data_IF_046993422503
#
_entry.id   IF_046993422503
#
_cell.length_a   1.000
_cell.length_b   1.000
_cell.length_c   1.000
_cell.angle_alpha   90.00
_cell.angle_beta   90.00
_cell.angle_gamma   90.00
#
_symmetry.space_group_name_H-M   'P 1'
#
loop_
_entity.id
_entity.type
_entity.pdbx_description
1 polymer ?
#
# COMPACT_ATOMS: atom_id res chain seq x y z
N UNK A 1 6.41 -25.82 30.75
CA UNK A 1 4.66 -25.84 31.37
C UNK A 1 4.48 -25.18 32.84
N UNK A 2 5.58 -25.86 33.52
CA UNK A 2 5.82 -26.12 34.98
C UNK A 2 6.41 -23.92 35.15
N UNK A 3 6.86 -23.44 34.57
CA UNK A 3 7.11 -22.11 34.71
C UNK A 3 6.07 -21.17 34.79
N UNK A 4 5.33 -21.46 33.49
CA UNK A 4 4.10 -20.85 33.18
C UNK A 4 2.83 -20.64 34.44
N UNK A 5 2.81 -21.99 34.61
CA UNK A 5 2.12 -22.28 35.55
C UNK A 5 2.27 -21.54 37.37
N UNK A 6 3.80 -21.47 37.64
CA UNK A 6 4.37 -21.37 38.76
C UNK A 6 4.09 -19.36 38.58
N UNK A 7 4.49 -18.76 37.82
CA UNK A 7 4.31 -17.77 37.47
C UNK A 7 2.51 -17.01 37.56
N UNK A 8 1.62 -17.73 36.67
CA UNK A 8 0.36 -17.54 36.87
C UNK A 8 -0.17 -17.77 38.23
N UNK A 9 -0.12 -18.59 38.98
CA UNK A 9 0.10 -18.94 40.31
C UNK A 9 0.81 -17.33 41.39
N UNK A 10 1.77 -17.40 41.04
CA UNK A 10 2.24 -16.08 42.32
C UNK A 10 1.76 -15.03 41.37
N UNK A 11 0.94 -14.55 40.45
CA UNK A 11 0.30 -13.86 40.04
C UNK A 11 -0.94 -13.37 40.62
N UNK A 12 -1.44 -14.71 40.84
CA UNK A 12 -3.01 -14.80 41.21
C UNK A 12 -2.90 -14.40 42.72
N UNK A 13 -1.48 -14.73 43.62
CA UNK A 13 -1.80 -14.60 44.90
C UNK A 13 -0.96 -13.23 45.18
N UNK A 14 -0.67 -12.00 44.59
CA UNK A 14 -0.21 -11.16 44.43
C UNK A 14 1.05 -10.92 44.81
N UNK A 15 1.75 -12.22 44.67
CA UNK A 15 3.27 -12.54 45.20
C UNK A 15 4.14 -11.30 44.66
N UNK A 16 4.96 -10.42 45.08
CA UNK A 16 5.58 -9.73 44.05
C UNK A 16 6.29 -9.92 43.55
N UNK A 17 7.04 -9.32 42.40
CA UNK A 17 8.10 -9.87 41.52
C UNK A 17 9.19 -10.05 42.02
N UNK A 18 10.05 -9.04 43.14
CA UNK A 18 10.74 -9.39 43.61
C UNK A 18 11.14 -10.69 43.94
N UNK A 19 9.78 -11.12 44.94
CA UNK A 19 9.76 -12.50 45.55
C UNK A 19 9.81 -13.65 44.67
N UNK A 20 9.31 -14.06 43.28
CA UNK A 20 9.53 -14.61 42.11
C UNK A 20 10.86 -14.96 42.11
N UNK A 21 11.61 -13.87 41.12
CA UNK A 21 12.93 -13.56 40.88
C UNK A 21 13.71 -14.26 41.64
N UNK A 22 13.67 -14.00 43.22
CA UNK A 22 14.29 -14.53 44.45
C UNK A 22 14.28 -15.77 44.83
N UNK A 23 13.31 -16.55 44.47
CA UNK A 23 12.85 -17.91 44.43
C UNK A 23 13.40 -18.89 43.16
N UNK A 24 13.38 -17.94 41.76
CA UNK A 24 14.01 -18.33 40.86
C UNK A 24 15.26 -18.63 40.92
N UNK A 25 16.36 -17.59 41.31
CA UNK A 25 17.70 -17.00 41.30
C UNK A 25 18.36 -18.36 42.11
N UNK A 26 17.32 -19.01 43.65
CA UNK A 26 17.51 -20.19 44.49
C UNK A 26 17.82 -21.24 43.91
N UNK A 27 16.94 -21.27 42.57
CA UNK A 27 16.76 -22.70 42.31
C UNK A 27 18.20 -22.64 40.82
N UNK A 28 18.82 -21.64 40.92
CA UNK A 28 19.49 -21.57 39.65
C UNK A 28 18.98 -21.24 38.50
N UNK A 29 17.60 -20.59 38.29
CA UNK A 29 17.58 -20.05 37.01
C UNK A 29 17.47 -18.65 37.05
N UNK A 30 17.85 -17.87 36.18
CA UNK A 30 17.87 -16.62 35.90
C UNK A 30 16.81 -15.78 35.22
N UNK A 31 15.99 -15.42 36.20
CA UNK A 31 14.92 -14.10 35.35
C UNK A 31 15.34 -12.76 34.94
N UNK A 32 15.03 -12.45 34.51
CA UNK A 32 15.40 -11.18 33.32
C UNK A 32 13.98 -10.65 32.87
N UNK A 33 14.31 -9.11 32.93
CA UNK A 33 12.65 -8.36 32.39
C UNK A 33 13.29 -8.20 31.05
N UNK A 34 12.09 -8.30 29.87
CA UNK A 34 12.18 -8.50 28.90
C UNK A 34 10.79 -7.93 28.27
N UNK A 35 10.70 -6.85 27.19
CA UNK A 35 9.69 -6.65 26.82
C UNK A 35 9.39 -6.94 25.03
N UNK A 36 7.71 -7.03 25.00
CA UNK A 36 6.82 -7.21 23.71
C UNK A 36 6.68 -6.28 23.27
N UNK A 37 6.18 -6.22 22.62
CA UNK A 37 5.53 -5.21 21.71
C UNK A 37 3.74 -6.09 21.62
N UNK A 38 3.11 -5.20 21.82
CA UNK A 38 1.62 -5.26 21.93
C UNK A 38 0.56 -4.11 20.87
N UNK A 39 0.06 -4.91 19.92
CA UNK A 39 -1.09 -4.24 19.46
C UNK A 39 -2.28 -4.08 20.35
N UNK A 40 -2.83 -2.80 20.14
CA UNK A 40 -3.97 -3.09 21.12
C UNK A 40 -5.25 -3.25 20.40
N UNK A 41 -5.19 -3.16 19.01
CA UNK A 41 -6.51 -3.56 17.80
C UNK A 41 -6.25 -4.37 17.13
N UNK A 42 -5.15 -5.39 17.38
CA UNK A 42 -5.48 -6.98 16.72
C UNK A 42 -4.70 -7.03 15.48
N UNK A 43 -5.44 -7.01 14.59
CA UNK A 43 -5.75 -6.90 13.08
C UNK A 43 -5.50 -5.58 11.98
N UNK A 44 -5.57 -4.32 13.03
CA UNK A 44 -6.23 -2.70 12.47
C UNK A 44 -4.61 -2.37 11.57
N UNK A 45 -4.48 -2.60 10.22
CA UNK A 45 -3.97 -2.16 9.49
C UNK A 45 -2.65 -3.22 9.41
N UNK A 46 -2.76 -4.46 9.61
CA UNK A 46 -1.39 -5.55 9.94
C UNK A 46 -0.61 -5.17 9.11
N UNK A 47 -0.55 -5.17 7.82
CA UNK A 47 0.65 -4.82 6.90
C UNK A 47 1.18 -3.31 6.53
N UNK A 48 0.58 -2.29 7.25
CA UNK A 48 1.27 -1.24 7.34
C UNK A 48 2.04 -1.33 8.56
N UNK A 49 1.46 -1.17 10.00
CA UNK A 49 1.94 -1.27 10.89
C UNK A 49 3.25 -1.93 11.21
N UNK A 50 3.03 -3.61 10.76
CA UNK A 50 3.99 -4.52 10.81
C UNK A 50 3.95 -5.45 12.09
N UNK A 51 5.22 -6.12 12.63
CA UNK A 51 5.58 -6.29 13.65
C UNK A 51 6.64 -6.62 13.82
N UNK A 52 7.14 -6.56 15.43
CA UNK A 52 8.38 -7.13 15.85
C UNK A 52 8.52 -8.74 16.04
N UNK A 53 9.57 -8.91 15.45
CA UNK A 53 10.24 -10.74 15.77
C UNK A 53 10.65 -10.77 17.57
N UNK A 54 11.21 -11.93 17.71
CA UNK A 54 11.52 -12.12 19.38
C UNK A 54 12.47 -11.16 20.16
N UNK A 55 13.48 -10.55 19.12
CA UNK A 55 14.00 -10.01 19.49
C UNK A 55 14.08 -8.55 19.46
N UNK A 56 12.48 -8.22 19.68
CA UNK A 56 12.02 -6.74 19.41
C UNK A 56 12.73 -6.06 18.16
N UNK A 57 13.32 -6.47 17.09
CA UNK A 57 13.33 -6.01 15.68
C UNK A 57 12.38 -5.98 15.09
N UNK A 58 12.00 -4.86 13.83
CA UNK A 58 11.15 -4.67 13.05
C UNK A 58 11.25 -5.73 12.12
N UNK A 59 9.99 -6.67 11.57
CA UNK A 59 10.17 -7.79 10.73
C UNK A 59 9.30 -7.25 8.97
N UNK A 60 8.51 -6.58 9.63
CA UNK A 60 7.80 -5.91 8.34
C UNK A 60 6.84 -4.37 8.73
N UNK A 61 6.50 -3.39 7.51
CA UNK A 61 5.65 -2.06 7.45
C UNK A 61 6.27 -1.51 8.39
N UNK A 62 5.94 -0.66 9.31
CA UNK A 62 6.32 0.56 9.60
C UNK A 62 7.63 0.08 11.12
N UNK A 63 7.63 -1.15 11.36
CA UNK A 63 8.42 -1.51 12.24
C UNK A 63 9.12 -1.37 12.05
N UNK A 64 9.72 -2.13 10.77
CA UNK A 64 10.71 -2.20 10.37
C UNK A 64 11.41 -1.21 9.81
N UNK A 65 10.82 -0.07 9.00
CA UNK A 65 10.87 1.08 8.45
C UNK A 65 11.38 1.94 9.39
N UNK A 66 10.94 2.08 10.66
CA UNK A 66 11.61 3.00 11.56
C UNK A 66 12.14 2.43 12.78
N UNK A 67 12.67 1.20 12.73
CA UNK A 67 13.01 0.65 13.93
C UNK A 67 13.92 1.64 14.52
N UNK A 68 14.90 2.41 13.70
CA UNK A 68 15.51 2.87 14.51
C UNK A 68 15.26 4.38 15.60
N UNK A 69 14.38 4.97 14.81
CA UNK A 69 12.99 5.78 16.54
C UNK A 69 12.57 4.66 16.78
N UNK A 70 12.16 3.52 16.83
CA UNK A 70 11.28 2.85 17.82
C UNK A 70 12.12 1.85 18.82
N UNK A 71 12.84 1.46 18.41
CA UNK A 71 13.44 0.13 19.05
C UNK A 71 14.44 0.53 20.34
N UNK A 72 14.58 1.96 20.35
CA UNK A 72 15.65 2.68 21.50
C UNK A 72 16.93 1.97 22.20
N UNK A 73 17.68 2.27 23.04
CA UNK A 73 19.04 1.13 23.46
C UNK A 73 18.63 0.43 24.19
N UNK A 74 19.51 -0.75 24.24
CA UNK A 74 19.22 -1.70 25.28
C UNK A 74 20.10 -1.44 26.27
N UNK A 75 20.01 -1.25 27.50
CA UNK A 75 21.34 -1.48 28.62
C UNK A 75 21.98 -2.28 28.79
N UNK A 76 23.17 -2.55 29.46
CA UNK A 76 23.84 -3.28 29.88
C UNK A 76 24.48 -3.91 31.26
N UNK A 77 23.85 -4.50 31.78
CA UNK A 77 24.49 -4.84 33.37
C UNK A 77 26.33 -5.50 33.50
N UNK A 78 27.45 -5.13 33.30
CA UNK A 78 28.26 -5.65 33.82
C UNK A 78 28.12 -6.02 35.22
N UNK A 79 28.54 -7.68 34.95
CA UNK A 79 28.99 -8.46 36.13
C UNK A 79 30.21 -8.43 36.41
N UNK A 80 30.58 -8.76 37.18
CA UNK A 80 32.00 -9.52 37.75
C UNK A 80 32.08 -10.83 38.21
N UNK A 81 31.90 -12.28 37.72
CA UNK A 81 31.60 -13.64 37.68
C UNK A 81 33.08 -14.53 38.01
N UNK A 82 33.10 -15.12 38.64
CA UNK A 82 34.09 -15.91 39.31
C UNK A 82 34.65 -16.73 38.47
N UNK A 83 35.82 -17.80 37.77
CA UNK A 83 35.96 -18.48 36.91
C UNK A 83 35.36 -19.49 36.12
N UNK A 84 33.96 -19.66 37.05
CA UNK A 84 33.08 -20.74 36.92
C UNK A 84 31.70 -19.83 36.12
N UNK A 85 31.89 -18.45 36.72
CA UNK A 85 30.64 -17.62 35.85
C UNK A 85 29.66 -17.41 36.78
N UNK A 86 29.62 -17.42 38.55
CA UNK A 86 29.17 -17.64 39.40
C UNK A 86 29.72 -15.85 39.68
N UNK A 87 28.45 -15.00 39.84
CA UNK A 87 28.43 -13.37 40.17
C UNK A 87 29.45 -13.55 41.58
N UNK A 88 30.36 -12.46 41.35
CA UNK A 88 30.45 -12.29 43.34
C UNK A 88 29.82 -11.49 43.65
N UNK A 89 29.41 -11.75 44.80
CA UNK A 89 28.63 -11.32 45.56
C UNK A 89 29.51 -10.45 46.51
N UNK A 90 29.27 -8.99 46.29
CA UNK A 90 29.77 -7.10 47.12
C UNK A 90 30.84 -6.76 45.92
N UNK A 91 30.82 -7.36 45.06
CA UNK A 91 31.42 -5.90 43.86
C UNK A 91 30.23 -5.27 43.29
N UNK A 92 30.83 -4.39 42.89
CA UNK A 92 29.89 -3.09 42.36
C UNK A 92 29.47 -3.50 41.26
N UNK A 93 28.31 -3.98 41.01
CA UNK A 93 27.53 -3.63 39.47
C UNK A 93 27.99 -2.55 38.56
N UNK A 94 28.35 -2.53 37.07
CA UNK A 94 28.08 -1.40 36.30
C UNK A 94 27.12 -1.25 35.39
N UNK A 95 25.98 -0.68 35.85
CA UNK A 95 24.86 -0.76 34.94
C UNK A 95 24.40 0.66 34.01
N UNK A 96 24.09 0.17 32.79
CA UNK A 96 23.60 1.16 31.82
C UNK A 96 22.40 0.86 31.55
N UNK A 97 21.59 2.21 32.11
CA UNK A 97 20.30 2.01 31.71
C UNK A 97 19.60 2.10 30.51
N UNK A 98 18.76 1.47 30.02
CA UNK A 98 18.41 1.19 28.67
C UNK A 98 17.24 2.77 28.15
N UNK A 99 17.62 3.27 26.97
CA UNK A 99 17.11 4.05 26.58
C UNK A 99 16.01 3.79 25.78
N UNK A 100 14.37 4.36 26.39
CA UNK A 100 13.56 3.74 25.53
C UNK A 100 13.30 4.22 24.15
N UNK A 101 12.61 3.77 23.36
CA UNK A 101 12.72 4.36 21.90
C UNK A 101 11.37 5.18 22.15
N UNK A 102 11.78 6.20 20.65
CA UNK A 102 10.63 7.50 20.66
C UNK A 102 9.35 6.81 20.50
N UNK A 103 8.40 7.61 20.03
CA UNK A 103 6.93 7.56 19.51
C UNK A 103 7.06 8.05 18.23
N UNK A 104 6.17 7.25 17.02
CA UNK A 104 6.22 7.50 15.23
C UNK A 104 4.73 7.76 15.59
N UNK A 105 4.29 9.26 15.18
CA UNK A 105 3.13 9.85 14.61
C UNK A 105 2.70 9.68 13.36
N UNK A 106 1.98 8.68 13.04
CA UNK A 106 1.50 8.55 11.52
C UNK A 106 0.35 9.35 11.02
N UNK A 107 0.40 9.44 9.68
CA UNK A 107 -1.14 9.83 8.78
C UNK A 107 -2.37 9.33 8.80
N UNK A 108 -2.19 7.69 9.12
CA UNK A 108 -3.02 7.14 9.31
C UNK A 108 -4.65 7.61 10.16
N UNK A 109 -5.35 7.28 9.96
CA UNK A 109 -6.81 7.64 10.71
C UNK A 109 -7.58 7.05 11.17
N UNK A 110 -7.77 6.58 12.68
CA UNK A 110 -8.19 5.10 13.00
C UNK A 110 -9.47 4.89 12.43
N UNK A 111 -10.48 6.28 12.80
CA UNK A 111 -11.63 6.15 12.10
C UNK A 111 -11.66 5.67 10.68
N UNK A 112 -11.31 6.27 9.74
CA UNK A 112 -10.99 6.01 8.81
C UNK A 112 -10.65 4.76 8.26
N UNK A 113 -9.33 4.58 9.03
CA UNK A 113 -9.47 2.70 8.28
C UNK A 113 -9.71 1.66 8.90
N UNK A 114 -10.59 1.71 9.87
CA UNK A 114 -11.41 0.96 10.69
C UNK A 114 -12.58 1.03 9.93
N UNK A 115 -13.47 2.01 9.14
CA UNK A 115 -14.64 2.15 8.46
C UNK A 115 -14.18 1.37 6.78
N UNK A 116 -12.93 1.61 6.27
CA UNK A 116 -12.31 0.66 4.78
C UNK A 116 -12.21 -0.55 5.45
N UNK A 117 -12.05 -0.80 6.66
CA UNK A 117 -11.59 -2.43 6.84
C UNK A 117 -13.37 -3.10 6.85
N UNK A 118 -13.90 -2.44 7.94
CA UNK A 118 -15.24 -3.09 8.18
C UNK A 118 -15.83 -3.34 5.98
N UNK A 119 -16.28 -1.95 4.88
CA UNK A 119 -16.55 -2.11 4.00
C UNK A 119 -15.75 -2.75 3.07
N UNK A 120 -13.89 -3.37 3.78
CA UNK A 120 -13.38 -3.79 2.58
C UNK A 120 -14.07 -5.60 2.69
N UNK A 121 -14.21 -5.99 3.98
CA UNK A 121 -14.29 -7.19 4.45
C UNK A 121 -16.07 -7.17 3.69
N UNK A 122 -16.69 -6.14 4.07
CA UNK A 122 -18.27 -7.17 3.18
C UNK A 122 -18.10 -6.91 1.95
N UNK A 123 -17.26 -6.53 0.93
CA UNK A 123 -17.26 -6.50 -0.45
C UNK A 123 -16.53 -8.12 -0.03
N UNK A 124 -15.26 -8.61 0.46
CA UNK A 124 -14.56 -9.37 0.41
C UNK A 124 -15.60 -10.93 0.98
N UNK A 125 -16.45 -10.65 1.49
CA UNK A 125 -17.86 -11.93 1.94
C UNK A 125 -18.97 -11.69 0.76
N UNK A 126 -19.17 -10.48 0.48
CA UNK A 126 -20.74 -10.35 -0.50
C UNK A 126 -20.38 -10.30 -1.88
N UNK A 127 -18.87 -10.94 -2.40
CA UNK A 127 -18.33 -10.85 -3.86
C UNK A 127 -17.56 -12.33 -3.61
N UNK A 128 -17.33 -13.02 -2.41
CA UNK A 128 -16.80 -13.93 -2.48
C UNK A 128 -15.31 -13.64 -3.06
N UNK A 129 -14.76 -12.64 -3.06
CA UNK A 129 -13.39 -11.71 -3.51
C UNK A 129 -12.61 -12.82 -2.65
N UNK A 130 -11.04 -13.11 -3.32
CA UNK A 130 -10.11 -13.49 -3.00
C UNK A 130 -9.17 -12.36 -1.97
N UNK A 131 -9.12 -11.21 -1.81
CA UNK A 131 -8.95 -10.20 -1.20
C UNK A 131 -9.04 -8.71 -1.31
N UNK A 132 -9.31 -8.14 -0.99
CA UNK A 132 -9.53 -6.56 -1.18
C UNK A 132 -9.06 -5.28 -0.52
N UNK A 133 -8.51 -4.15 -1.68
CA UNK A 133 -7.06 -3.60 -1.00
C UNK A 133 -8.09 -2.29 -1.26
N UNK A 134 -7.81 -1.31 -0.02
CA UNK A 134 -8.50 0.40 -0.19
C UNK A 134 -7.20 1.48 0.19
N UNK A 135 -6.64 2.19 -0.84
CA UNK A 135 -6.10 3.22 -0.56
C UNK A 135 -6.84 4.19 -0.16
N UNK A 136 -6.98 5.06 0.28
CA UNK A 136 -7.05 6.85 1.10
C UNK A 136 -5.85 7.35 0.92
N UNK A 137 -5.69 8.40 0.14
CA UNK A 137 -4.73 9.55 0.11
C UNK A 137 -5.00 10.63 -0.39
N UNK A 138 -4.30 11.43 0.69
CA UNK A 138 -4.70 12.97 0.44
C UNK A 138 -3.83 13.44 -0.75
N UNK A 139 -4.71 13.56 -1.87
CA UNK A 139 -3.53 14.06 -2.86
C UNK A 139 -2.91 15.29 -2.80
N UNK A 140 -3.01 16.11 -1.56
CA UNK A 140 -2.41 17.89 -2.27
C UNK A 140 -1.19 17.68 -1.38
N UNK A 141 -0.41 16.77 -0.41
CA UNK A 141 0.33 16.29 0.32
C UNK A 141 1.32 15.05 0.58
N UNK A 142 0.40 13.68 -0.13
CA UNK A 142 0.54 12.43 -0.10
C UNK A 142 0.11 12.09 1.42
N UNK A 143 -0.24 12.56 2.36
CA UNK A 143 -0.55 11.73 3.14
C UNK A 143 -1.68 10.81 3.12
N UNK A 144 -1.35 9.59 4.02
CA UNK A 144 -1.86 7.75 3.76
C UNK A 144 -3.29 8.04 4.76
N UNK A 145 -4.16 8.13 4.63
CA UNK A 145 -5.26 8.25 5.93
C UNK A 145 -5.75 6.78 6.07
N UNK A 146 -5.81 5.99 5.26
CA UNK A 146 -5.97 4.23 5.32
C UNK A 146 -5.75 3.80 4.06
N UNK A 147 -4.84 2.55 4.26
CA UNK A 147 -4.33 1.27 3.38
C UNK A 147 -4.84 -0.08 3.74
N UNK A 148 -5.70 -0.59 3.45
CA UNK A 148 -6.19 -2.07 4.04
C UNK A 148 -6.23 -3.03 2.69
N UNK A 149 -5.78 -4.28 3.21
CA UNK A 149 -5.79 -5.53 2.54
C UNK A 149 -6.29 -6.51 3.62
N UNK A 150 -7.65 -6.69 2.99
CA UNK A 150 -8.42 -7.84 3.82
C UNK A 150 -8.16 -9.10 3.00
N UNK A 151 -8.12 -10.21 3.70
CA UNK A 151 -8.35 -10.75 5.42
C UNK A 151 -7.13 -9.66 6.05
N UNK A 152 -6.90 -9.10 6.99
CA UNK A 152 -5.69 -8.98 7.90
C UNK A 152 -5.47 -9.79 8.80
N UNK A 153 -4.55 -10.54 9.39
CA UNK A 153 -3.85 -11.09 10.19
C UNK A 153 -3.67 -10.06 11.57
N UNK A 154 -3.87 -11.23 12.71
CA UNK A 154 -3.21 -10.75 13.95
C UNK A 154 -1.85 -10.65 14.41
N UNK A 155 -1.24 -9.08 14.74
CA UNK A 155 -0.20 -8.42 14.83
C UNK A 155 0.48 -9.33 16.32
N UNK A 156 -0.60 -9.63 17.16
CA UNK A 156 -0.06 -10.28 17.99
C UNK A 156 0.16 -11.52 17.78
N UNK A 157 -0.14 -12.44 17.00
CA UNK A 157 0.19 -13.87 16.42
C UNK A 157 0.08 -13.98 15.36
N UNK A 158 1.68 -13.02 14.83
CA UNK A 158 1.61 -12.78 13.16
C UNK A 158 2.45 -13.82 12.45
N UNK A 159 2.49 -15.15 13.33
CA UNK A 159 3.27 -16.14 12.78
C UNK A 159 2.01 -17.45 12.35
N UNK A 160 0.90 -17.42 13.14
CA UNK A 160 -0.89 -18.33 12.56
C UNK A 160 -0.92 -17.70 11.84
N UNK A 161 -1.41 -18.70 10.60
CA UNK A 161 -2.01 -18.55 9.42
C UNK A 161 -3.34 -18.33 9.99
N UNK A 162 -3.70 -17.47 8.77
CA UNK A 162 -5.37 -17.36 9.01
C UNK A 162 -6.41 -18.35 8.30
N UNK A 163 -5.97 -19.22 7.69
CA UNK A 163 -6.44 -20.47 7.65
C UNK A 163 -6.20 -21.61 8.27
N UNK A 164 -7.56 -22.76 8.60
CA UNK A 164 -7.46 -23.68 9.62
C UNK A 164 -6.17 -24.94 8.78
N UNK A 165 -5.19 -25.02 8.13
CA UNK A 165 -4.72 -26.03 7.14
C UNK A 165 -3.21 -25.89 7.76
N UNK A 166 -2.76 -25.53 8.93
CA UNK A 166 -1.43 -25.70 9.06
C UNK A 166 -0.88 -26.83 9.61
N UNK A 167 -1.79 -27.66 10.14
CA UNK A 167 -1.48 -29.46 10.03
C UNK A 167 -0.70 -30.39 9.09
N UNK A 168 -0.62 -29.91 7.79
CA UNK A 168 -0.80 -30.38 6.56
C UNK A 168 0.03 -30.13 5.85
N UNK A 169 0.75 -28.82 6.13
CA UNK A 169 2.15 -28.31 5.75
C UNK A 169 3.82 -28.56 6.02
N UNK A 170 4.21 -28.60 4.92
CA UNK A 170 5.66 -28.64 4.98
C UNK A 170 6.49 -27.18 5.67
N UNK A 171 7.41 -27.00 6.43
CA UNK A 171 8.46 -25.43 6.53
C UNK A 171 8.13 -24.93 5.77
N UNK A 172 8.70 -25.47 4.56
CA UNK A 172 8.91 -24.03 3.39
C UNK A 172 7.44 -23.54 3.13
N UNK A 173 6.89 -24.75 2.62
CA UNK A 173 4.84 -24.33 2.31
C UNK A 173 4.80 -23.08 3.09
N UNK A 174 4.53 -23.38 4.88
CA UNK A 174 4.09 -22.66 5.91
C UNK A 174 4.72 -21.27 5.66
N UNK A 175 5.76 -20.86 5.40
CA UNK A 175 6.70 -19.88 5.79
C UNK A 175 6.48 -18.77 4.17
N UNK A 176 6.03 -19.90 3.32
CA UNK A 176 5.87 -19.87 1.76
C UNK A 176 4.16 -18.30 2.09
N UNK A 177 3.65 -19.19 2.65
CA UNK A 177 2.32 -18.58 3.18
C UNK A 177 2.04 -17.92 4.13
N UNK A 178 3.44 -17.80 5.05
CA UNK A 178 3.46 -16.56 5.63
C UNK A 178 3.81 -14.81 5.37
N UNK A 179 4.99 -15.32 4.55
CA UNK A 179 5.26 -14.20 3.06
C UNK A 179 4.35 -13.51 2.75
N UNK A 180 3.18 -14.35 2.06
CA UNK A 180 2.10 -14.33 1.06
C UNK A 180 1.35 -13.24 2.23
N UNK A 181 1.25 -13.97 3.61
CA UNK A 181 0.22 -13.37 4.06
C UNK A 181 0.46 -11.95 4.94
N UNK A 182 1.91 -11.79 4.81
CA UNK A 182 2.07 -10.20 5.05
C UNK A 182 2.46 -9.19 4.28
N UNK A 183 2.41 -10.07 2.77
CA UNK A 183 2.59 -8.97 1.45
C UNK A 183 1.08 -7.85 1.92
N UNK A 184 1.65 -6.42 1.56
CA UNK A 184 0.89 -5.45 1.39
C UNK A 184 0.79 -5.27 -0.30
N UNK A 185 -0.48 -5.50 -0.57
CA UNK A 185 -1.07 -5.69 -2.10
C UNK A 185 -0.63 -4.14 -2.34
N UNK A 186 -1.22 -3.33 -1.82
CA UNK A 186 -1.17 -2.07 -1.91
C UNK A 186 0.69 -1.39 -2.80
N UNK A 187 1.32 -1.98 -2.36
CA UNK A 187 2.56 -1.72 -2.75
C UNK A 187 3.55 -2.56 -3.73
N UNK A 188 3.03 -3.88 -2.61
CA UNK A 188 3.80 -5.19 -3.21
C UNK A 188 3.46 -5.70 -4.13
N UNK A 189 2.94 -5.54 -5.07
CA UNK A 189 1.95 -6.73 -6.07
C UNK A 189 1.86 -5.43 -6.77
N UNK A 190 1.64 -5.66 -8.34
CA UNK A 190 1.56 -5.18 -9.60
C UNK A 190 0.26 -5.66 -10.27
N UNK A 191 -0.77 -4.79 -11.11
CA UNK A 191 -1.25 -5.31 -11.53
C UNK A 191 -1.86 -4.63 -13.01
N UNK A 192 -2.37 -4.87 -13.80
CA UNK A 192 -2.70 -4.05 -14.83
C UNK A 192 -3.81 -3.68 -14.81
N UNK A 193 -3.93 -2.16 -14.48
CA UNK A 193 -4.60 -0.85 -13.87
C UNK A 193 -5.70 -0.84 -14.98
N UNK A 194 -6.18 -1.27 -16.22
CA UNK A 194 -7.29 -0.95 -16.68
C UNK A 194 -7.81 -0.32 -17.33
N UNK A 195 -9.28 0.11 -17.56
CA UNK A 195 -9.61 1.31 -17.10
C UNK A 195 -9.68 2.30 -16.53
N UNK A 196 -8.87 1.91 -15.80
CA UNK A 196 -8.33 3.56 -14.64
C UNK A 196 -7.45 4.21 -15.07
N UNK A 197 -6.52 3.32 -15.62
CA UNK A 197 -4.95 4.23 -16.96
C UNK A 197 -5.55 5.45 -18.00
N UNK A 198 -6.86 5.14 -18.04
CA UNK A 198 -7.95 5.99 -19.28
C UNK A 198 -7.54 7.69 -18.73
N UNK A 199 -7.20 7.70 -17.35
CA UNK A 199 -7.22 8.72 -16.77
C UNK A 199 -5.94 9.46 -17.23
N UNK A 200 -4.81 8.66 -16.98
CA UNK A 200 -3.44 9.19 -17.56
C UNK A 200 -3.22 9.12 -18.91
N UNK A 201 -3.97 8.33 -19.71
CA UNK A 201 -3.67 8.73 -21.06
C UNK A 201 -4.51 9.73 -21.79
N UNK A 202 -5.74 10.25 -21.19
CA UNK A 202 -6.37 11.53 -21.17
C UNK A 202 -5.50 12.34 -21.09
N UNK A 203 -5.07 12.87 -19.84
CA UNK A 203 -4.27 13.78 -19.16
C UNK A 203 -3.12 14.37 -20.59
N UNK A 204 -2.57 12.64 -20.72
CA UNK A 204 -1.32 12.95 -21.48
C UNK A 204 -1.87 13.71 -23.16
N UNK A 205 -2.62 13.22 -23.64
CA UNK A 205 -3.55 13.60 -25.16
C UNK A 205 -3.94 15.11 -25.22
N UNK A 206 -4.70 15.36 -23.59
CA UNK A 206 -5.10 16.84 -24.06
C UNK A 206 -3.82 17.55 -23.49
N UNK A 207 -2.72 17.62 -22.72
CA UNK A 207 -1.27 18.59 -22.55
C UNK A 207 -1.06 18.47 -23.86
N UNK A 208 -0.56 17.53 -24.63
CA UNK A 208 0.12 17.36 -26.44
C UNK A 208 -0.94 17.83 -27.15
N UNK A 209 -2.25 18.16 -26.67
CA UNK A 209 -3.38 18.58 -27.89
C UNK A 209 -3.51 17.91 -29.11
N UNK A 210 -3.40 16.37 -28.75
CA UNK A 210 -3.55 15.65 -30.33
C UNK A 210 -5.28 15.23 -30.05
N UNK A 211 -6.07 15.92 -28.66
CA UNK A 211 -7.57 15.51 -28.45
C UNK A 211 -8.07 16.85 -27.96
N UNK A 212 -8.92 17.16 -28.35
CA UNK A 212 -10.07 18.34 -28.11
C UNK A 212 -11.11 17.74 -27.58
N UNK A 213 -12.16 17.87 -26.15
CA UNK A 213 -13.08 17.67 -25.72
C UNK A 213 -14.31 17.77 -26.72
N UNK A 214 -14.64 18.21 -28.13
CA UNK A 214 -15.36 18.08 -29.09
C UNK A 214 -14.69 17.14 -30.18
N UNK A 215 -13.76 16.53 -30.24
CA UNK A 215 -13.36 15.62 -31.06
C UNK A 215 -14.49 14.20 -31.03
N UNK A 216 -14.76 13.71 -32.46
CA UNK A 216 -15.47 12.66 -32.03
C UNK A 216 -15.35 11.59 -32.78
N UNK A 217 -15.66 10.23 -32.21
CA UNK A 217 -15.13 8.89 -32.16
C UNK A 217 -15.83 7.79 -33.04
N UNK A 218 -15.59 7.22 -33.46
CA UNK A 218 -17.00 5.57 -34.20
C UNK A 218 -16.15 4.70 -32.76
N UNK A 219 -17.24 3.87 -32.70
CA UNK A 219 -16.71 2.43 -31.76
C UNK A 219 -18.48 1.74 -32.75
N UNK A 220 -17.70 0.92 -33.34
CA UNK A 220 -18.15 -0.58 -33.85
C UNK A 220 -18.42 -1.72 -32.72
N UNK A 221 -17.64 -1.07 -31.63
CA UNK A 221 -17.52 -2.43 -30.56
C UNK A 221 -16.57 -3.18 -30.80
N UNK A 222 -15.13 -2.82 -31.67
CA UNK A 222 -13.82 -3.13 -31.51
C UNK A 222 -13.38 -1.99 -32.23
N UNK A 223 -11.65 -2.20 -32.41
CA UNK A 223 -10.86 -1.33 -33.81
C UNK A 223 -9.71 -2.48 -33.74
N UNK A 224 -9.65 -2.99 -35.20
CA UNK A 224 -8.59 -3.01 -35.35
C UNK A 224 -6.97 -2.23 -36.01
N UNK A 225 -6.27 -3.29 -34.88
CA UNK A 225 -4.67 -2.29 -35.21
C UNK A 225 -3.43 -3.23 -35.57
N UNK A 226 -3.51 -2.77 -37.12
CA UNK A 226 -2.53 -3.45 -37.92
C UNK A 226 -3.61 -5.22 -38.12
N UNK A 227 -3.22 -6.50 -37.69
CA UNK A 227 -3.79 -7.34 -37.67
C UNK A 227 -4.92 -8.21 -36.74
N UNK A 228 -4.84 -7.20 -35.46
CA UNK A 228 -5.47 -7.53 -34.48
C UNK A 228 -6.52 -7.00 -33.88
N UNK A 229 -7.87 -7.78 -34.09
CA UNK A 229 -9.43 -7.23 -33.81
C UNK A 229 -9.43 -6.80 -31.99
N UNK A 230 -9.01 -5.35 -31.63
CA UNK A 230 -9.10 -5.41 -30.02
C UNK A 230 -10.49 -4.80 -29.76
N UNK A 231 -11.09 -5.64 -28.61
CA UNK A 231 -12.64 -5.57 -28.36
C UNK A 231 -13.11 -4.36 -27.71
N UNK A 232 -13.95 -3.61 -28.02
CA UNK A 232 -14.42 -3.28 -26.82
C UNK A 232 -15.23 -3.76 -25.64
N UNK A 233 -15.50 -3.22 -24.50
CA UNK A 233 -16.04 -3.86 -23.85
C UNK A 233 -18.27 -4.33 -23.77
N UNK A 234 -18.34 -3.00 -24.43
CA UNK A 234 -19.64 -3.24 -25.02
C UNK A 234 -19.69 -3.66 -26.77
N UNK A 235 -20.07 -4.63 -27.01
CA UNK A 235 -19.80 -5.58 -27.50
C UNK A 235 -20.41 -5.02 -28.82
N UNK A 236 -21.49 -4.74 -28.84
CA UNK A 236 -22.43 -4.05 -30.12
C UNK A 236 -21.98 -2.22 -30.36
N UNK A 237 -20.97 -1.98 -29.42
CA UNK A 237 -20.24 -0.75 -29.85
C UNK A 237 -21.22 0.70 -29.22
N UNK A 238 -20.60 1.34 -29.10
CA UNK A 238 -21.21 3.08 -28.71
C UNK A 238 -21.99 3.99 -29.81
N UNK A 239 -21.38 2.98 -30.85
CA UNK A 239 -21.66 4.29 -32.01
C UNK A 239 -20.68 5.39 -32.02
N UNK A 240 -21.38 6.42 -32.64
CA UNK A 240 -20.70 8.01 -32.74
C UNK A 240 -20.06 8.23 -31.70
N UNK A 241 -19.32 8.94 -30.78
CA UNK A 241 -19.33 9.40 -29.01
C UNK A 241 -18.32 10.71 -29.21
N UNK A 242 -18.19 11.58 -28.31
CA UNK A 242 -17.49 12.46 -28.41
C UNK A 242 -16.24 12.00 -27.51
N UNK A 243 -15.13 13.05 -27.39
CA UNK A 243 -14.04 12.15 -26.53
C UNK A 243 -14.53 12.23 -25.02
N UNK A 244 -15.08 13.30 -24.53
CA UNK A 244 -16.44 13.37 -23.39
C UNK A 244 -17.06 12.21 -23.23
N UNK A 245 -17.69 11.65 -24.03
CA UNK A 245 -18.52 10.30 -23.76
C UNK A 245 -17.72 9.23 -24.04
N UNK A 246 -16.34 8.87 -24.54
CA UNK A 246 -15.63 7.92 -24.80
C UNK A 246 -15.02 8.01 -22.87
N UNK A 247 -14.86 8.59 -22.60
CA UNK A 247 -14.62 8.65 -20.74
C UNK A 247 -15.66 8.52 -20.22
N UNK A 248 -16.74 8.54 -20.15
CA UNK A 248 -18.01 8.37 -19.22
C UNK A 248 -18.25 7.02 -19.64
N UNK A 249 -18.16 6.50 -20.96
CA UNK A 249 -18.78 4.84 -21.47
C UNK A 249 -17.67 4.30 -21.84
N UNK A 250 -16.64 4.69 -21.10
CA UNK A 250 -15.23 3.83 -20.71
C UNK A 250 -14.49 3.26 -22.21
N UNK A 251 -15.19 3.81 -22.88
CA UNK A 251 -15.00 3.56 -24.25
C UNK A 251 -12.90 3.06 -25.11
N UNK A 252 -13.02 1.46 -25.20
CA UNK A 252 -11.78 1.29 -25.66
C UNK A 252 -11.04 1.69 -26.83
N UNK A 253 -12.10 1.41 -28.09
CA UNK A 253 -11.72 2.24 -29.61
C UNK A 253 -11.27 4.02 -29.56
N UNK A 254 -11.78 4.82 -28.62
CA UNK A 254 -11.88 5.86 -28.51
C UNK A 254 -9.91 5.98 -27.62
N UNK A 255 -9.70 5.40 -26.68
CA UNK A 255 -8.84 5.54 -26.36
C UNK A 255 -7.51 4.56 -27.21
N UNK A 256 -7.64 3.98 -27.93
CA UNK A 256 -7.08 3.32 -28.79
C UNK A 256 -6.54 4.63 -30.02
N UNK A 257 -7.52 5.08 -30.26
CA UNK A 257 -7.41 6.37 -31.35
C UNK A 257 -6.27 7.01 -30.60
N UNK A 258 -6.97 8.02 -29.40
CA UNK A 258 -5.88 8.98 -29.11
C UNK A 258 -4.82 8.61 -28.84
N UNK A 259 -3.97 7.57 -28.43
CA UNK A 259 -3.39 7.24 -28.34
C UNK A 259 -2.51 6.48 -29.21
N UNK A 260 -2.88 5.63 -30.08
CA UNK A 260 -2.60 6.10 -31.39
C UNK A 260 -1.59 7.39 -32.01
N UNK A 261 -2.81 8.83 -32.12
CA UNK A 261 -2.71 10.03 -32.57
C UNK A 261 -1.31 10.63 -31.48
N UNK A 262 -0.92 10.00 -30.39
CA UNK A 262 -0.13 10.44 -29.34
C UNK A 262 0.87 9.69 -30.19
N UNK A 263 1.40 8.56 -30.37
CA UNK A 263 2.40 7.63 -30.46
C UNK A 263 3.21 7.01 -29.42
N UNK A 264 3.98 5.89 -29.72
CA UNK A 264 4.76 5.14 -28.62
C UNK A 264 6.15 5.68 -27.94
N UNK A 265 6.57 7.20 -28.71
CA UNK A 265 7.14 7.42 -28.20
C UNK A 265 6.81 8.89 -26.98
N UNK A 266 5.92 9.45 -27.28
CA UNK A 266 5.43 10.44 -27.02
C UNK A 266 4.86 9.66 -25.11
N UNK A 267 4.32 8.58 -25.50
CA UNK A 267 3.63 8.02 -24.43
C UNK A 267 4.59 7.34 -23.48
N UNK A 268 5.61 6.82 -23.59
CA UNK A 268 7.08 6.26 -22.54
C UNK A 268 7.38 7.39 -22.19
N UNK A 269 7.38 8.59 -23.26
CA UNK A 269 7.69 10.08 -22.33
C UNK A 269 7.04 10.35 -21.14
N UNK A 270 5.48 10.58 -21.37
CA UNK A 270 4.36 10.35 -20.15
C UNK A 270 4.53 9.70 -19.16
N UNK A 271 4.85 8.36 -19.46
CA UNK A 271 5.15 7.54 -18.71
C UNK A 271 6.13 7.50 -17.49
N UNK A 272 7.42 8.18 -18.01
CA UNK A 272 8.39 8.60 -17.07
C UNK A 272 8.22 9.51 -16.68
N UNK A 273 7.44 11.00 -17.15
CA UNK A 273 7.51 12.06 -16.68
C UNK A 273 6.69 11.55 -15.69
N UNK A 274 5.22 10.91 -15.69
CA UNK A 274 4.66 10.68 -14.82
C UNK A 274 5.20 10.03 -13.32
N UNK A 275 6.62 9.48 -13.72
CA UNK A 275 7.03 9.11 -12.95
C UNK A 275 6.56 6.79 -12.50
N UNK A 276 5.71 6.24 -13.84
CA UNK A 276 5.60 5.50 -13.47
C UNK A 276 6.58 4.25 -13.61
N UNK A 277 7.89 4.94 -14.44
CA UNK A 277 9.03 3.64 -14.40
C UNK A 277 9.88 4.05 -13.30
N UNK A 278 9.78 4.92 -11.85
CA UNK A 278 10.25 5.07 -11.07
C UNK A 278 9.77 4.48 -9.56
N UNK A 279 10.14 4.02 -8.57
CA UNK A 279 8.94 3.73 -6.98
C UNK A 279 8.71 5.23 -6.51
N UNK A 280 7.33 5.00 -5.92
CA UNK A 280 7.01 6.00 -5.42
C UNK A 280 7.99 7.37 -4.13
N UNK A 281 8.86 5.94 -3.30
CA UNK A 281 9.45 6.18 -2.22
C UNK A 281 8.52 6.09 -1.05
N UNK A 282 7.58 6.07 -1.34
CA UNK A 282 6.93 5.75 0.29
C UNK A 282 7.62 5.13 0.87
N UNK A 283 7.51 5.41 2.61
CA UNK A 283 8.16 4.92 4.26
C UNK A 283 7.44 3.64 4.36
N UNK A 284 7.61 2.74 3.39
CA UNK A 284 7.40 1.53 3.90
C UNK A 284 7.88 0.31 2.87
N UNK A 285 8.56 -0.68 3.25
CA UNK A 285 9.82 -1.65 2.56
C UNK A 285 9.16 -2.31 1.56
N UNK A 286 9.73 -2.75 0.43
CA UNK A 286 9.42 -3.66 -0.72
C UNK A 286 8.46 -3.07 -1.56
N UNK A 287 8.44 -1.98 -1.62
CA UNK A 287 7.86 -1.31 -3.26
C UNK A 287 8.32 -1.95 -4.46
N UNK A 288 7.10 -2.39 -5.20
CA UNK A 288 7.27 -3.04 -6.15
C UNK A 288 7.57 -2.17 -7.56
N UNK A 289 8.68 -3.02 -8.12
CA UNK A 289 9.09 -1.93 -9.94
C UNK A 289 7.30 -2.37 -10.52
N UNK A 290 7.82 -1.20 -11.64
CA UNK A 290 6.38 -1.60 -12.96
C UNK A 290 7.48 -2.59 -13.62
N UNK A 291 6.42 -3.32 -14.33
CA UNK A 291 7.02 -4.28 -15.93
C UNK A 291 6.10 -4.05 -16.61
N UNK A 292 6.70 -3.64 -17.58
CA UNK A 292 6.37 -2.96 -18.95
C UNK A 292 7.60 -3.32 -20.12
N UNK A 293 6.92 -3.50 -21.41
CA UNK A 293 7.99 -3.59 -23.00
C UNK A 293 8.69 -2.43 -22.85
N UNK A 294 9.84 -2.92 -23.69
CA UNK A 294 11.21 -2.03 -23.76
C UNK A 294 10.34 -0.92 -24.44
N UNK A 295 11.08 0.29 -24.57
CA UNK A 295 10.32 1.45 -25.50
C UNK A 295 10.53 1.18 -27.11
N UNK A 296 11.49 0.13 -27.41
CA UNK A 296 11.63 -0.58 -28.91
C UNK A 296 10.91 -1.21 -29.19
N UNK A 297 10.28 -1.95 -28.23
CA UNK A 297 9.33 -3.34 -28.36
C UNK A 297 8.08 -2.87 -28.28
N UNK A 298 7.59 -1.34 -28.09
CA UNK A 298 6.17 -1.19 -27.90
C UNK A 298 5.94 -0.51 -29.69
N UNK A 299 5.04 -1.57 -30.79
CA UNK A 299 4.56 -1.41 -31.31
C UNK A 299 3.02 -0.45 -31.38
N UNK A 300 2.33 -0.31 -32.52
CA UNK A 300 0.96 0.12 -32.10
C UNK A 300 -0.20 -0.69 -31.81
N UNK A 301 0.70 -2.06 -31.58
CA UNK A 301 -0.47 -3.14 -30.47
C UNK A 301 -0.37 -3.25 -29.08
N UNK A 302 0.89 -3.18 -29.14
CA UNK A 302 1.23 -2.52 -27.48
C UNK A 302 0.57 -1.52 -27.08
N UNK A 303 0.84 -0.31 -27.74
CA UNK A 303 0.58 1.07 -27.57
C UNK A 303 -1.02 1.03 -27.71
N UNK A 304 -1.83 0.35 -28.53
CA UNK A 304 -3.25 0.84 -28.41
C UNK A 304 -3.72 -0.49 -27.34
N UNK A 305 -3.13 -1.49 -26.73
CA UNK A 305 -3.31 -1.86 -25.30
C UNK A 305 -3.28 -1.12 -24.04
N UNK A 306 -1.93 -0.54 -24.30
CA UNK A 306 -1.11 0.30 -23.14
C UNK A 306 -2.22 1.86 -22.84
N UNK A 307 -2.84 1.57 -24.01
CA UNK A 307 -3.49 3.44 -24.02
C UNK A 307 -5.27 2.99 -22.39
N UNK A 308 -5.52 2.05 -22.37
CA UNK A 308 -6.33 1.53 -21.97
C UNK A 308 -6.14 0.47 -20.38
N UNK A 309 -4.96 0.63 -20.26
CA UNK A 309 -4.53 -0.07 -19.09
C UNK A 309 -4.14 -1.72 -19.46
N UNK A 310 -3.37 -2.17 -20.13
CA UNK A 310 -3.12 -3.69 -20.70
C UNK A 310 -1.60 -3.95 -21.17
N UNK A 311 -1.19 -4.92 -20.97
CA UNK A 311 0.06 -4.90 -21.27
C UNK A 311 1.48 -4.53 -20.59
N UNK A 312 1.11 -4.12 -19.81
CA UNK A 312 2.07 -3.64 -18.54
C UNK A 312 1.18 -3.57 -16.77
N UNK A 313 1.87 -3.65 -16.31
CA UNK A 313 1.64 -3.88 -14.85
C UNK A 313 2.39 -2.61 -13.44
N UNK A 314 1.54 -2.25 -12.58
CA UNK A 314 2.18 -1.14 -11.93
C UNK A 314 1.46 -1.44 -10.53
N UNK A 315 2.06 -0.48 -9.48
CA UNK A 315 1.38 -1.16 -8.10
C UNK A 315 0.30 0.02 -7.77
N UNK A 316 -0.85 -0.41 -7.04
CA UNK A 316 -1.58 0.73 -6.80
C UNK A 316 -1.53 1.84 -5.93
N UNK A 317 0.10 1.97 -5.41
CA UNK A 317 0.27 2.83 -4.68
C UNK A 317 0.92 4.07 -6.08
N UNK A 318 1.00 3.41 -6.85
CA UNK A 318 2.16 4.46 -8.53
C UNK A 318 0.53 4.96 -9.10
N UNK A 319 -0.41 4.38 -9.32
CA UNK A 319 -1.57 4.24 -9.55
C UNK A 319 -2.25 5.82 -8.96
N UNK A 320 -2.40 5.42 -7.39
CA UNK A 320 -2.90 6.52 -6.58
C UNK A 320 -2.08 7.78 -6.63
N UNK A 321 -0.83 7.88 -6.36
CA UNK A 321 -0.26 9.19 -6.61
C UNK A 321 -0.03 9.56 -8.51
N UNK A 322 -0.11 8.95 -9.46
CA UNK A 322 -0.20 9.15 -10.85
C UNK A 322 -1.67 10.18 -10.55
N UNK A 323 -2.85 9.20 -10.62
CA UNK A 323 -4.25 10.01 -10.49
C UNK A 323 -3.87 11.45 -9.41
N UNK A 324 -3.62 11.85 -8.50
CA UNK A 324 -3.41 12.42 -7.81
C UNK A 324 -2.56 13.53 -8.36
N UNK A 325 -1.67 13.76 -9.14
CA UNK A 325 -1.12 14.84 -9.80
C UNK A 325 -2.13 15.17 -10.95
N UNK A 326 -2.89 14.65 -11.46
CA UNK A 326 -3.94 14.49 -12.40
C UNK A 326 -4.52 15.38 -12.28
N UNK A 327 -5.19 15.48 -10.91
CA UNK A 327 -6.26 16.40 -9.79
C UNK A 327 -5.80 17.32 -9.06
N UNK A 328 -4.69 17.69 -8.60
CA UNK A 328 -4.04 18.51 -7.65
C UNK A 328 -3.18 19.63 -8.65
N UNK A 329 -3.57 20.02 -9.43
CA UNK A 329 -2.58 20.88 -10.49
C UNK A 329 -1.45 20.26 -11.05
N UNK A 330 -1.28 19.18 -11.12
CA UNK A 330 -0.43 18.69 -12.05
C UNK A 330 0.91 18.60 -10.56
N UNK A 331 1.05 18.76 -9.87
CA UNK A 331 2.02 18.08 -8.27
C UNK A 331 1.74 16.56 -8.31
N UNK A 332 2.93 16.27 -8.52
CA UNK A 332 3.53 14.58 -7.91
C UNK A 332 4.17 14.03 -6.74
N UNK A 333 3.06 14.16 -5.52
CA UNK A 333 3.58 14.33 -4.46
C UNK A 333 4.53 12.30 -3.82
N UNK A 334 4.71 12.97 -2.74
CA UNK A 334 5.53 11.58 -2.11
C UNK A 334 4.22 10.63 -1.66
N UNK A 335 3.82 9.53 -1.45
CA UNK A 335 3.16 9.36 -0.72
C UNK A 335 3.70 8.88 0.55
N UNK A 336 3.39 8.52 2.04
CA UNK A 336 3.84 8.74 3.34
C UNK A 336 2.86 8.23 4.51
N UNK A 337 3.70 7.45 5.56
CA UNK A 337 2.77 7.60 6.47
C UNK A 337 3.43 7.75 8.23
N UNK A 338 4.66 8.18 7.90
CA UNK A 338 5.80 9.12 8.94
C UNK A 338 4.95 10.63 8.84
N UNK A 339 4.66 11.00 9.93
CA UNK A 339 4.79 12.33 10.02
C UNK A 339 5.86 13.37 10.98
N UNK A 340 5.63 12.66 12.39
CA UNK A 340 6.69 13.34 13.04
C UNK A 340 7.22 12.22 14.19
N UNK A 341 8.12 12.65 14.98
CA UNK A 341 8.81 11.40 16.06
C UNK A 341 8.64 12.38 16.96
N UNK A 342 7.83 11.86 18.55
CA UNK A 342 7.72 12.37 19.62
C UNK A 342 8.68 11.48 20.65
N UNK A 343 9.10 12.62 21.55
CA UNK A 343 10.20 11.80 22.70
C UNK A 343 8.98 10.91 23.50
N UNK A 344 9.52 10.45 24.84
CA UNK A 344 8.82 9.82 25.53
C UNK A 344 7.97 11.16 26.64
N UNK A 345 7.66 12.23 26.14
CA UNK A 345 7.12 13.16 27.10
C UNK A 345 5.80 13.88 25.86
N UNK A 346 5.88 13.27 24.82
CA UNK A 346 5.02 13.50 23.81
C UNK A 346 5.45 14.82 22.78
N UNK A 347 6.67 15.70 23.07
CA UNK A 347 7.77 16.59 22.65
C UNK A 347 8.08 15.91 21.39
N UNK A 348 7.54 16.52 20.16
CA UNK A 348 8.11 16.75 18.77
C UNK A 348 9.76 17.02 19.01
N UNK A 349 10.50 15.94 18.65
CA UNK A 349 12.21 16.00 18.42
C UNK A 349 12.54 15.80 16.63
N UNK A 350 11.20 15.44 15.83
CA UNK A 350 11.69 15.54 14.40
C UNK A 350 10.21 15.69 13.18
N UNK A 351 10.47 16.28 12.40
CA UNK A 351 8.94 16.33 11.69
C UNK A 351 9.78 15.74 9.88
N UNK A 352 9.05 14.69 9.87
CA UNK A 352 9.66 14.59 8.36
C UNK A 352 9.27 15.33 6.91
N UNK A 353 9.72 15.70 6.24
CA UNK A 353 9.80 16.48 5.16
C UNK A 353 9.33 15.35 3.79
N UNK A 354 8.61 15.46 2.84
CA UNK A 354 8.48 14.69 1.33
C UNK A 354 8.72 15.65 0.65
N UNK A 355 9.03 15.29 -0.35
CA UNK A 355 9.48 16.06 -1.68
C UNK A 355 8.10 15.83 -2.65
N UNK A 356 7.79 16.82 -3.32
CA UNK A 356 7.10 16.79 -4.95
C UNK A 356 7.73 17.48 -5.62
N UNK A 357 7.20 16.92 -6.97
CA UNK A 357 7.86 17.83 -8.43
C UNK A 357 6.30 18.11 -8.59
N UNK A 358 6.72 18.99 -9.20
CA UNK A 358 6.04 20.51 -10.01
C UNK A 358 5.48 19.96 -11.43
N UNK A 359 4.81 20.48 -12.46
CA UNK A 359 4.96 20.41 -13.79
C UNK A 359 4.72 18.66 -14.41
N UNK A 360 4.25 17.96 -13.58
CA UNK A 360 3.47 16.78 -13.94
C UNK A 360 2.49 16.71 -15.29
N UNK A 361 1.49 17.78 -15.17
CA UNK A 361 0.66 18.24 -16.49
C UNK A 361 0.24 20.18 -16.18
N UNK A 362 -0.42 20.62 -16.98
CA UNK A 362 -0.47 22.08 -16.86
C UNK A 362 -2.10 22.00 -15.53
N UNK A 363 -1.87 22.77 -14.93
CA UNK A 363 -3.02 23.44 -13.99
C UNK A 363 -4.45 23.25 -15.04
N UNK A 364 -4.37 23.97 -15.94
CA UNK A 364 -5.47 23.72 -17.16
C UNK A 364 -6.23 22.26 -17.52
N UNK A 365 -4.82 21.53 -17.64
CA UNK A 365 -5.00 20.16 -17.96
C UNK A 365 -5.47 19.41 -16.55
N UNK A 366 -5.18 19.30 -15.96
CA UNK A 366 -5.66 19.26 -13.95
C UNK A 366 -7.03 19.65 -14.07
N UNK A 367 -7.41 20.78 -14.34
CA UNK A 367 -9.20 21.28 -14.06
C UNK A 367 -10.38 20.70 -15.08
N UNK A 368 -9.99 20.31 -16.00
CA UNK A 368 -10.25 19.33 -17.05
C UNK A 368 -10.56 18.33 -16.94
N UNK A 369 -9.34 17.65 -16.50
CA UNK A 369 -9.89 16.45 -15.52
C UNK A 369 -10.27 15.97 -14.39
N UNK A 370 -10.57 16.86 -13.64
CA UNK A 370 -11.66 16.87 -12.88
C UNK A 370 -12.99 17.03 -13.17
N UNK A 371 -13.43 17.67 -14.35
CA UNK A 371 -14.71 18.22 -14.87
C UNK A 371 -14.73 16.74 -15.32
N UNK A 372 -14.17 15.97 -16.25
CA UNK A 372 -14.66 14.83 -16.64
C UNK A 372 -14.49 13.75 -15.91
N UNK A 373 -13.64 13.32 -14.73
CA UNK A 373 -14.00 12.46 -13.57
C UNK A 373 -15.23 13.00 -13.18
N UNK A 374 -15.46 14.03 -13.05
CA UNK A 374 -16.96 13.86 -12.15
C UNK A 374 -18.17 13.75 -13.26
N UNK A 375 -17.86 13.88 -14.44
CA UNK A 375 -19.23 13.26 -15.35
C UNK A 375 -18.89 12.00 -15.73
N UNK A 376 -18.55 11.51 -15.37
CA UNK A 376 -17.87 10.03 -15.48
C UNK A 376 -18.56 9.31 -14.34
N UNK A 377 -19.01 9.79 -13.27
CA UNK A 377 -19.98 9.75 -11.79
C UNK A 377 -21.01 10.22 -11.99
N UNK A 378 -21.44 11.44 -12.84
CA UNK A 378 -22.76 11.93 -12.78
C UNK A 378 -23.74 11.32 -13.82
N UNK A 379 -22.50 10.86 -14.52
CA UNK A 379 -23.66 10.64 -16.20
C UNK A 379 -23.32 9.12 -16.57
N UNK A 380 -22.05 8.71 -16.66
CA UNK A 380 -21.63 8.15 -16.96
C UNK A 380 -21.46 6.42 -16.52
N UNK A 381 -20.35 5.71 -16.21
CA UNK A 381 -20.02 4.47 -15.78
C UNK A 381 -19.98 3.90 -14.51
N UNK A 382 -19.68 5.63 -13.83
CA UNK A 382 -19.26 5.66 -12.20
C UNK A 382 -20.81 5.91 -11.53
N UNK A 383 -21.74 5.97 -12.16
CA UNK A 383 -23.57 6.20 -11.34
C UNK A 383 -22.85 5.57 -9.97
N UNK A 384 -22.82 4.56 -9.48
CA UNK A 384 -22.89 4.34 -8.20
C UNK A 384 -21.92 4.42 -7.27
N UNK A 385 -20.93 5.63 -7.80
CA UNK A 385 -20.33 5.97 -6.85
C UNK A 385 -21.17 7.50 -6.48
N UNK A 386 -22.15 7.84 -7.39
CA UNK A 386 -22.62 9.18 -6.87
C UNK A 386 -23.07 9.22 -5.62
N UNK A 387 -23.18 10.59 -5.07
CA UNK A 387 -23.86 11.11 -3.60
C UNK A 387 -24.18 12.33 -3.92
N UNK A 388 -25.78 12.92 -3.82
CA UNK A 388 -25.92 14.12 -3.80
C UNK A 388 -25.48 15.17 -2.46
N UNK A 389 -25.11 16.30 -3.30
CA UNK A 389 -24.13 16.97 -2.69
C UNK A 389 -22.86 17.40 -2.44
N UNK A 390 -21.92 16.12 -3.15
CA UNK A 390 -20.99 15.76 -2.87
C UNK A 390 -19.69 16.10 -4.21
N UNK A 391 -19.55 16.77 -5.07
CA UNK A 391 -18.30 16.74 -5.99
C UNK A 391 -17.41 15.60 -6.09
N UNK A 392 -17.93 14.15 -6.61
CA UNK A 392 -17.24 13.07 -6.76
C UNK A 392 -17.04 12.67 -8.30
N UNK A 393 -15.19 12.53 -8.41
CA UNK A 393 -14.68 12.41 -9.96
C UNK A 393 -14.19 10.38 -9.19
N UNK A 394 -14.99 9.76 -10.72
CA UNK A 394 -13.69 8.42 -10.34
C UNK A 394 -13.81 7.83 -11.69
N UNK A 395 -13.14 6.95 -12.39
CA UNK A 395 -13.14 5.82 -13.38
C UNK A 395 -13.50 4.53 -12.78
N UNK A 396 -14.15 3.54 -13.07
CA UNK A 396 -14.32 1.69 -13.02
C UNK A 396 -13.07 1.20 -13.90
N UNK A 397 -12.79 0.13 -13.24
CA UNK A 397 -11.88 -0.92 -14.57
C UNK A 397 -12.28 -2.51 -13.78
N UNK A 398 -11.76 -3.15 -14.97
CA UNK A 398 -11.84 -4.55 -14.83
C UNK A 398 -10.45 -4.90 -15.62
N UNK A 399 -9.74 -5.88 -15.04
CA UNK A 399 -8.18 -6.15 -16.14
C UNK A 399 -8.40 -8.02 -15.52
N UNK A 400 -8.24 -8.64 -16.38
CA UNK A 400 -8.09 -9.97 -16.83
C UNK A 400 -6.92 -10.19 -15.47
N UNK A 401 -6.61 -10.97 -14.91
CA UNK A 401 -5.65 -11.71 -14.40
C UNK A 401 -4.88 -12.52 -15.24
N UNK A 402 -4.24 -12.53 -15.94
CA UNK A 402 -3.41 -13.34 -16.57
C UNK A 402 -3.36 -14.61 -15.71
N UNK A 403 -3.27 -15.97 -15.88
CA UNK A 403 -2.57 -17.09 -14.99
C UNK A 403 -1.33 -16.46 -15.17
N UNK A 404 -0.51 -16.62 -14.16
CA UNK A 404 1.00 -16.74 -13.69
C UNK A 404 1.16 -18.14 -14.05
N UNK A 405 1.57 -18.46 -15.42
CA UNK A 405 2.15 -19.67 -15.92
C UNK A 405 3.82 -19.59 -15.72
N UNK A 406 3.70 -20.41 -14.79
CA UNK A 406 4.90 -20.67 -14.10
C UNK A 406 6.07 -20.92 -15.17
#
# INVERSE_FOLDING_TARGET
DDLVTIWNVAKQHNAGIEMVKRWYQWNGVKVDEDFKRYYPYDRLASRVLGFTGSDNQGIIGLEVKYEDVLKGTNGKILTVTDARGIELEGVAEDRIEPVAGNTLKTSLDYNIQSYCEQAAEKVLEEKQAEGVSVLLMNPQNGEIYAMVNVPEFNLNEPYRLNDKTEDQMTDEERQNRLNQMWRNRCINDTYEPGSTFKIITSAACLEEGVVSLDDTFSCPGYRIVEDRKIRCHKVGGHGTETFVQGIENSCNPVFMDIGLRLGSERFCDYFEQFGLMSLTNIDLPGEAGTIMHKREDIKAVELATMTFGQSFQITPIQMAVTVSSMVNGGRRVTPHLGVSVLDKKGKTVKTFKYGEKEGIVSEKTSETMQELLEKVVSEGSGKNAYLEGYSIGGKTATSQTLPRSA
#
